data_IF_665334380355
#
_entry.id   IF_665334380355
#
_cell.length_a   1.000
_cell.length_b   1.000
_cell.length_c   1.000
_cell.angle_alpha   90.00
_cell.angle_beta   90.00
_cell.angle_gamma   90.00
#
_symmetry.space_group_name_H-M   'P 1'
#
loop_
_entity.id
_entity.type
_entity.pdbx_description
1 polymer ?
#
# COMPACT_ATOMS: atom_id res chain seq x y z
N UNK A 1 18.40 14.89 6.74
CA UNK A 1 19.63 14.58 6.38
C UNK A 1 19.42 12.58 6.80
N UNK A 2 19.23 12.43 8.36
CA UNK A 2 18.57 11.17 8.55
C UNK A 2 17.19 10.79 7.20
N UNK A 3 16.64 11.93 6.85
CA UNK A 3 15.58 11.16 5.84
C UNK A 3 16.37 10.87 4.89
N UNK A 4 16.89 11.56 4.31
CA UNK A 4 17.65 10.95 2.77
C UNK A 4 18.04 9.63 2.97
N UNK A 5 18.86 9.32 3.88
CA UNK A 5 19.53 8.25 4.26
C UNK A 5 18.54 6.69 4.32
N UNK A 6 17.14 7.72 5.11
CA UNK A 6 16.34 6.35 5.16
C UNK A 6 15.31 6.27 3.85
N UNK A 7 15.44 7.28 3.12
CA UNK A 7 14.83 6.48 1.84
C UNK A 7 15.64 6.00 0.99
N UNK A 8 17.04 6.22 0.70
CA UNK A 8 17.86 5.50 0.41
C UNK A 8 17.87 3.76 0.72
N UNK A 9 17.31 3.95 2.13
CA UNK A 9 17.59 2.24 2.74
C UNK A 9 16.66 1.72 2.05
N UNK A 10 15.30 3.04 2.04
CA UNK A 10 13.80 2.03 1.58
C UNK A 10 14.50 1.55 -0.39
N UNK A 11 14.73 2.69 -0.67
CA UNK A 11 14.77 2.14 -2.37
C UNK A 11 16.15 1.05 -2.70
N UNK A 12 16.95 0.70 -1.43
CA UNK A 12 17.54 -0.11 -1.73
C UNK A 12 17.51 -1.50 -1.00
N UNK A 13 16.28 -1.70 -0.63
CA UNK A 13 15.36 -2.88 -0.07
C UNK A 13 14.49 -3.02 -0.88
N UNK A 14 14.18 -1.92 -1.72
CA UNK A 14 12.68 -2.10 -2.79
C UNK A 14 13.68 -3.44 -4.17
N UNK A 15 14.98 -2.43 -4.24
CA UNK A 15 15.69 -3.31 -5.29
C UNK A 15 15.70 -4.52 -5.44
N UNK A 16 16.08 -4.71 -3.57
CA UNK A 16 16.71 -6.55 -3.30
C UNK A 16 15.36 -7.19 -3.77
N UNK A 17 14.15 -7.01 -3.70
CA UNK A 17 13.18 -7.38 -3.84
C UNK A 17 12.73 -8.96 -3.31
N UNK A 18 12.83 -9.00 -2.05
CA UNK A 18 12.94 -10.54 -1.58
C UNK A 18 11.55 -10.10 -0.51
N UNK A 19 10.95 -11.79 -0.10
CA UNK A 19 10.27 -11.10 1.41
C UNK A 19 10.68 -10.40 2.37
N UNK A 20 12.22 -10.92 2.48
CA UNK A 20 12.55 -10.48 3.85
C UNK A 20 12.92 -8.79 3.75
N UNK A 21 13.09 -8.18 2.14
CA UNK A 21 13.48 -6.60 1.76
C UNK A 21 12.17 -6.38 2.64
N UNK A 22 10.67 -6.78 1.58
CA UNK A 22 9.60 -6.44 1.65
C UNK A 22 9.07 -6.41 3.24
N UNK A 23 9.20 -7.30 3.78
CA UNK A 23 9.00 -7.08 5.11
C UNK A 23 9.88 -6.60 5.89
N UNK A 24 11.05 -6.24 6.08
CA UNK A 24 11.68 -5.00 6.47
C UNK A 24 11.32 -3.37 6.09
N UNK A 25 10.83 -3.26 4.84
CA UNK A 25 9.84 -2.32 4.62
C UNK A 25 8.71 -1.62 5.46
N UNK A 26 7.99 -3.17 5.98
CA UNK A 26 7.11 -3.11 6.45
C UNK A 26 7.12 -2.87 8.13
N UNK A 27 8.24 -2.86 8.61
CA UNK A 27 8.35 -2.20 9.73
C UNK A 27 8.39 -0.47 9.84
N UNK A 28 8.92 -0.44 8.68
CA UNK A 28 9.15 0.96 9.39
C UNK A 28 8.14 2.00 9.21
N UNK A 29 7.08 1.05 8.89
CA UNK A 29 5.34 2.07 9.48
C UNK A 29 5.49 2.75 10.87
N UNK A 30 6.46 1.58 12.04
CA UNK A 30 6.48 2.73 12.96
C UNK A 30 6.95 3.71 13.13
N UNK A 31 7.40 4.38 11.60
CA UNK A 31 8.33 6.04 12.14
C UNK A 31 7.52 6.60 12.33
N UNK A 32 7.79 7.76 13.20
CA UNK A 32 6.55 9.23 13.08
C UNK A 32 6.73 10.07 11.88
N UNK A 33 7.09 10.06 11.20
CA UNK A 33 7.39 10.73 10.20
C UNK A 33 6.00 10.30 8.89
N UNK A 34 5.51 11.02 8.67
CA UNK A 34 4.02 11.04 7.51
C UNK A 34 4.70 10.62 6.36
N UNK A 35 5.11 11.44 6.01
CA UNK A 35 6.24 11.31 4.60
C UNK A 35 6.88 10.25 4.12
N UNK A 36 8.14 9.49 5.44
CA UNK A 36 8.20 8.06 5.42
C UNK A 36 7.17 7.09 5.24
N UNK A 37 6.49 7.07 5.93
CA UNK A 37 5.24 6.18 5.67
C UNK A 37 4.35 6.39 4.36
N UNK A 38 4.40 7.40 3.52
CA UNK A 38 3.84 7.47 2.41
C UNK A 38 4.56 6.92 1.63
N UNK A 39 6.10 7.31 1.94
CA UNK A 39 6.76 6.52 0.27
C UNK A 39 7.11 5.27 0.66
N UNK A 40 7.16 4.29 2.15
CA UNK A 40 7.01 3.23 2.36
C UNK A 40 5.46 2.26 1.38
N UNK A 41 4.44 2.92 2.18
CA UNK A 41 3.23 2.80 1.25
C UNK A 41 3.34 2.27 -0.74
N UNK A 42 4.06 3.81 -0.90
CA UNK A 42 4.38 3.23 -2.83
C UNK A 42 5.40 2.35 -3.06
N UNK A 43 6.30 2.28 -2.23
CA UNK A 43 7.37 1.28 -2.40
C UNK A 43 7.04 -0.03 -3.06
N UNK A 44 6.27 -0.17 -1.94
CA UNK A 44 5.69 -1.45 -1.23
C UNK A 44 4.66 -1.87 -2.74
N UNK A 45 3.93 -1.28 -3.07
CA UNK A 45 2.77 -1.11 -4.56
C UNK A 45 3.97 -1.56 -5.60
N UNK A 46 4.74 -0.90 -5.50
CA UNK A 46 5.78 -1.08 -6.52
C UNK A 46 6.69 -2.36 -6.58
N UNK A 47 6.34 -2.92 -5.56
CA UNK A 47 7.19 -4.65 -5.43
C UNK A 47 6.28 -5.80 -5.64
N UNK A 48 4.79 -4.95 -5.52
CA UNK A 48 4.23 -5.95 -5.74
C UNK A 48 3.94 -7.42 -5.30
N UNK A 49 4.39 -7.62 -4.10
CA UNK A 49 4.81 -8.74 -3.27
C UNK A 49 3.55 -8.80 -1.68
N UNK A 50 2.93 -10.06 -2.20
CA UNK A 50 2.10 -10.43 -1.49
C UNK A 50 2.36 -10.34 0.24
N UNK A 51 3.73 -10.25 0.58
CA UNK A 51 3.75 -10.22 2.44
C UNK A 51 3.77 -8.62 2.70
N UNK A 52 3.29 -7.63 2.00
CA UNK A 52 2.98 -6.47 2.27
C UNK A 52 1.93 -6.20 2.58
N UNK A 53 0.64 -7.61 2.00
CA UNK A 53 -0.82 -7.46 2.30
C UNK A 53 -1.41 -7.10 3.47
N UNK A 54 -0.77 -7.44 4.76
CA UNK A 54 -1.43 -7.67 5.84
C UNK A 54 -1.00 -6.06 6.30
N UNK A 55 0.24 -5.87 6.00
CA UNK A 55 0.21 -4.16 6.97
C UNK A 55 -0.38 -3.32 6.14
N UNK A 56 -0.48 -3.32 4.54
CA UNK A 56 -1.41 -2.08 4.11
C UNK A 56 -2.12 -2.39 4.08
N UNK A 57 -3.15 -3.56 4.97
CA UNK A 57 -4.52 -3.61 4.93
C UNK A 57 -4.90 -2.54 6.19
N UNK A 58 -4.31 -3.20 7.12
CA UNK A 58 -3.86 -2.33 8.44
C UNK A 58 -3.93 -1.18 8.58
N UNK A 59 -3.17 -0.02 7.34
CA UNK A 59 -2.77 1.10 7.58
C UNK A 59 -3.95 1.77 6.98
N UNK A 60 -4.81 0.76 5.56
CA UNK A 60 -6.13 1.50 5.44
C UNK A 60 -7.17 1.69 5.98
N UNK A 61 -6.95 0.40 7.11
CA UNK A 61 -7.71 0.54 8.41
C UNK A 61 -8.15 1.51 9.38
N UNK A 62 -6.65 1.87 9.20
CA UNK A 62 -6.12 2.91 10.30
C UNK A 62 -6.56 4.77 10.52
N UNK A 63 -8.07 4.89 11.07
CA UNK A 63 -8.81 6.53 10.54
C UNK A 63 -8.18 7.25 11.41
N UNK A 64 -6.78 6.65 12.23
CA UNK A 64 -6.05 7.75 12.78
C UNK A 64 -4.70 7.93 11.83
N UNK A 65 -4.13 6.93 10.88
CA UNK A 65 -3.31 7.73 9.86
C UNK A 65 -3.45 8.70 8.81
N UNK A 66 -2.35 9.19 9.04
CA UNK A 66 -2.89 10.12 7.55
C UNK A 66 -3.66 9.93 6.06
N UNK A 67 -4.57 10.67 6.28
CA UNK A 67 -5.31 10.69 4.90
C UNK A 67 -4.17 10.20 3.22
N UNK A 68 -3.21 11.37 2.84
CA UNK A 68 -2.46 10.50 1.98
C UNK A 68 -1.77 9.42 2.43
N UNK A 69 -1.44 8.64 3.57
CA UNK A 69 -0.95 7.20 3.88
C UNK A 69 -1.84 5.81 3.48
N UNK A 70 -2.87 6.28 4.05
CA UNK A 70 -4.42 5.72 3.37
C UNK A 70 -4.63 5.38 2.58
N UNK A 71 -4.36 6.61 1.68
CA UNK A 71 -4.42 6.76 -0.10
C UNK A 71 -3.42 5.62 -0.76
N UNK A 72 -2.00 5.88 -0.13
CA UNK A 72 -1.33 5.12 -1.04
C UNK A 72 -1.02 3.99 -0.65
N UNK A 73 -2.19 3.35 0.74
CA UNK A 73 -1.75 1.77 1.26
C UNK A 73 -2.88 1.12 0.19
N UNK A 74 -4.26 1.92 -0.22
CA UNK A 74 -5.15 1.47 -1.29
C UNK A 74 -4.64 1.13 -2.43
N UNK A 75 -4.36 2.69 -3.36
CA UNK A 75 -3.51 2.21 -4.11
C UNK A 75 -2.06 0.96 -4.16
N UNK A 76 -1.64 0.82 -3.58
CA UNK A 76 -0.69 -0.60 -3.28
C UNK A 76 -1.36 -1.81 -3.55
N UNK A 77 -2.56 -1.72 -2.26
CA UNK A 77 -3.44 -2.51 -2.67
C UNK A 77 -3.59 -2.99 -3.93
N UNK A 78 -4.30 -2.06 -4.89
CA UNK A 78 -4.50 -2.34 -6.49
C UNK A 78 -3.38 -2.90 -6.75
N UNK A 79 -2.44 -2.01 -6.92
CA UNK A 79 -1.00 -2.37 -7.45
C UNK A 79 -0.61 -3.68 -7.65
N UNK A 80 -0.68 -4.59 -5.88
CA UNK A 80 -0.03 -6.05 -5.40
C UNK A 80 -1.38 -6.93 -6.12
N UNK A 81 -2.84 -6.75 -6.54
CA UNK A 81 -3.70 -7.56 -7.11
C UNK A 81 -4.18 -8.81 -6.46
N UNK A 82 -3.78 -8.55 -4.98
CA UNK A 82 -4.37 -9.91 -4.73
C UNK A 82 -6.08 -9.79 -3.83
N UNK A 83 -6.86 -10.66 -4.36
CA UNK A 83 -8.21 -10.78 -3.72
C UNK A 83 -8.81 -10.18 -2.59
N UNK A 84 -7.65 -10.96 -1.77
CA UNK A 84 -7.92 -10.62 -0.42
C UNK A 84 -7.78 -9.80 0.15
N UNK A 85 -7.52 -8.91 -0.47
CA UNK A 85 -7.64 -6.79 -0.57
C UNK A 85 -9.21 -6.35 -0.63
N UNK A 86 -10.05 -7.31 -1.49
CA UNK A 86 -11.49 -6.84 -2.00
C UNK A 86 -12.22 -6.43 -0.54
N UNK A 87 -12.12 -7.34 0.34
CA UNK A 87 -13.07 -6.97 1.46
C UNK A 87 -12.58 -5.37 2.27
N UNK A 88 -11.65 -5.13 2.45
CA UNK A 88 -11.11 -3.87 2.87
C UNK A 88 -11.82 -2.74 2.10
N UNK A 89 -10.95 -2.94 0.91
CA UNK A 89 -11.38 -2.05 0.33
C UNK A 89 -12.70 -1.83 0.00
N UNK A 90 -13.29 -2.73 -0.52
CA UNK A 90 -14.83 -2.48 -0.43
C UNK A 90 -15.71 -1.99 1.16
N UNK A 91 -15.34 -1.64 2.13
CA UNK A 91 -15.36 -1.27 3.48
C UNK A 91 -14.90 0.10 3.32
N UNK A 92 -13.93 0.30 2.70
CA UNK A 92 -13.22 2.09 2.93
C UNK A 92 -14.21 2.92 1.79
N UNK A 93 -14.68 2.02 0.48
CA UNK A 93 -15.09 3.18 -0.73
C UNK A 93 -16.55 4.34 -0.34
N UNK A 94 -16.28 4.32 0.78
CA UNK A 94 -17.33 5.06 1.20
C UNK A 94 -16.67 6.35 2.27
N UNK A 95 -15.54 6.00 2.46
CA UNK A 95 -14.81 6.58 3.77
C UNK A 95 -14.95 8.35 3.45
N UNK A 96 -15.09 8.85 4.38
CA UNK A 96 -15.37 10.12 4.85
C UNK A 96 -14.16 11.07 4.04
N UNK A 97 -13.11 11.03 3.47
CA UNK A 97 -11.76 11.36 3.27
C UNK A 97 -12.16 11.02 1.39
N UNK A 98 -12.14 11.87 0.64
CA UNK A 98 -12.32 11.83 -0.85
C UNK A 98 -11.16 11.21 -1.63
N UNK A 99 -10.11 11.10 -1.12
CA UNK A 99 -8.98 10.60 -1.40
C UNK A 99 -8.81 9.39 -0.89
N UNK A 100 -9.33 8.66 -0.06
CA UNK A 100 -9.32 6.97 0.46
C UNK A 100 -10.37 6.32 -0.69
N UNK A 101 -11.69 7.14 -0.61
CA UNK A 101 -12.60 6.03 -1.14
C UNK A 101 -12.63 6.26 -2.22
N UNK A 102 -12.05 7.58 -3.34
CA UNK A 102 -11.62 6.98 -4.99
C UNK A 102 -10.68 6.01 -5.10
N UNK A 103 -9.29 5.92 -4.02
CA UNK A 103 -8.39 5.04 -4.34
C UNK A 103 -9.13 3.29 -4.45
N UNK A 104 -9.91 3.55 -3.35
CA UNK A 104 -10.35 1.86 -3.16
C UNK A 104 -11.39 1.80 -4.00
N UNK A 105 -11.83 2.95 -5.09
CA UNK A 105 -12.91 2.43 -5.68
C UNK A 105 -11.86 2.47 -7.59
N UNK A 106 -10.63 2.98 -7.88
CA UNK A 106 -9.89 2.50 -8.46
C UNK A 106 -9.02 1.15 -8.35
N UNK A 107 -9.13 0.89 -7.22
CA UNK A 107 -8.37 -0.49 -6.80
C UNK A 107 -8.78 -1.26 -7.21
N UNK A 108 -10.02 -1.40 -6.81
CA UNK A 108 -11.71 -2.46 -6.76
C UNK A 108 -11.56 -2.61 -8.31
N UNK A 109 -11.58 -1.47 -9.31
CA UNK A 109 -11.77 -1.58 -10.51
C UNK A 109 -10.50 -2.19 -11.35
N UNK A 110 -9.60 -2.33 -10.77
CA UNK A 110 -8.15 -2.82 -11.13
C UNK A 110 -8.36 -4.52 -10.85
N UNK A 111 -8.41 -4.55 -9.70
CA UNK A 111 -8.47 -5.92 -9.41
C UNK A 111 -9.49 -6.41 -9.94
N UNK A 112 -10.91 -5.75 -10.37
CA UNK A 112 -11.60 -6.50 -11.00
C UNK A 112 -11.35 -7.01 -12.94
N UNK A 113 -10.59 -5.53 -13.00
CA UNK A 113 -10.15 -6.02 -14.21
C UNK A 113 -8.90 -7.04 -14.96
N UNK A 114 -8.06 -7.27 -13.70
CA UNK A 114 -7.12 -8.01 -13.94
C UNK A 114 -7.77 -9.75 -13.98
N UNK A 115 -8.62 -9.68 -13.17
CA UNK A 115 -9.23 -11.02 -12.73
C UNK A 115 -10.21 -11.26 -14.16
N UNK A 116 -10.99 -10.64 -14.94
CA UNK A 116 -11.72 -10.36 -16.22
C UNK A 116 -10.58 -11.06 -17.22
N UNK A 117 -9.77 -9.91 -17.17
CA UNK A 117 -8.95 -10.35 -18.42
C UNK A 117 -8.15 -11.52 -17.85
N UNK A 118 -7.93 -12.68 -17.04
CA UNK A 118 -7.40 -13.76 -16.79
C UNK A 118 -8.12 -14.72 -17.37
N UNK A 119 -9.63 -14.49 -17.12
CA UNK A 119 -10.84 -15.50 -18.00
C UNK A 119 -10.33 -15.95 -19.15
N UNK A 120 -10.00 -14.90 -20.13
CA UNK A 120 -9.90 -14.80 -21.63
C UNK A 120 -8.64 -15.66 -22.07
#
# INVERSE_FOLDING_TARGET
EKMFQRMRSVFKLRNIRTPQSCLALCDGFSSSSALLRHELAYVLGQMQMDEALPTLIKILADDKEHVMVRHEAAEALGAIGNREAVPVLEKYLNDEHIEVSESCEVALDLLNWVSNSTIA
#
